data_IF_719119261873
#
_entry.id   IF_719119261873
#
_cell.length_a   1.000
_cell.length_b   1.000
_cell.length_c   1.000
_cell.angle_alpha   90.00
_cell.angle_beta   90.00
_cell.angle_gamma   90.00
#
_symmetry.space_group_name_H-M   'P 1'
#
loop_
_entity.id
_entity.type
_entity.pdbx_description
1 polymer ?
#
# COMPACT_ATOMS: atom_id res chain seq x y z
N UNK A 1 19.52 -35.11 23.00
CA UNK A 1 18.23 -35.25 23.00
C UNK A 1 18.01 -33.96 23.76
N UNK A 2 18.71 -32.69 23.01
CA UNK A 2 17.45 -31.89 21.91
C UNK A 2 17.24 -30.86 23.14
N UNK A 3 17.71 -29.96 23.75
CA UNK A 3 17.84 -28.26 23.04
C UNK A 3 16.90 -27.52 23.50
N UNK A 4 17.20 -25.84 23.99
CA UNK A 4 15.75 -25.29 24.49
C UNK A 4 16.07 -24.24 23.76
N UNK A 5 15.14 -23.36 23.91
CA UNK A 5 14.38 -22.21 22.68
C UNK A 5 15.32 -21.63 22.09
N UNK A 6 14.93 -21.08 20.29
CA UNK A 6 15.31 -20.46 19.89
C UNK A 6 14.81 -19.19 19.88
N UNK A 7 15.78 -18.26 19.95
CA UNK A 7 15.35 -16.50 20.45
C UNK A 7 15.89 -16.12 19.20
N UNK A 8 15.23 -15.08 18.13
CA UNK A 8 15.53 -14.89 16.96
C UNK A 8 16.76 -14.42 16.90
N UNK A 9 17.50 -14.43 15.73
CA UNK A 9 18.44 -13.89 15.22
C UNK A 9 18.14 -12.40 15.51
N UNK A 10 18.97 -11.53 15.43
CA UNK A 10 18.68 -10.29 15.09
C UNK A 10 19.57 -10.07 14.13
N UNK A 11 18.53 -9.61 12.88
CA UNK A 11 19.60 -8.78 11.88
C UNK A 11 19.93 -8.07 12.11
N UNK A 12 21.41 -7.50 12.30
CA UNK A 12 22.56 -6.57 11.92
C UNK A 12 22.72 -6.23 10.52
N UNK A 13 21.38 -4.75 10.67
CA UNK A 13 21.57 -4.14 9.64
C UNK A 13 22.55 -3.25 10.10
N UNK A 14 24.18 -2.99 9.26
CA UNK A 14 24.82 -2.20 9.12
C UNK A 14 24.87 -1.38 7.92
N UNK A 15 23.88 -0.40 7.99
CA UNK A 15 24.68 0.66 6.57
C UNK A 15 24.67 2.09 7.19
N UNK A 16 25.81 2.19 7.67
CA UNK A 16 26.16 3.92 7.51
C UNK A 16 26.27 4.21 5.77
N UNK A 17 25.92 5.29 5.60
CA UNK A 17 26.05 6.18 4.64
C UNK A 17 25.66 7.85 5.15
N UNK A 18 26.86 8.48 5.56
CA UNK A 18 26.51 10.15 5.78
C UNK A 18 26.25 10.86 4.42
N UNK A 19 25.50 10.91 3.87
CA UNK A 19 24.88 12.25 2.52
C UNK A 19 25.21 13.65 3.46
N UNK A 20 25.70 14.19 3.26
CA UNK A 20 26.35 15.94 3.32
C UNK A 20 24.97 16.79 2.69
N UNK A 21 24.08 16.76 3.67
CA UNK A 21 22.95 17.91 3.18
C UNK A 21 23.69 19.36 2.91
N UNK A 22 24.17 19.29 1.93
CA UNK A 22 24.71 21.16 1.49
C UNK A 22 23.69 21.90 1.18
N UNK A 23 22.93 22.54 2.14
CA UNK A 23 21.49 23.12 1.60
C UNK A 23 22.07 24.37 1.11
N UNK A 24 22.43 24.27 -0.09
CA UNK A 24 23.10 25.87 -1.02
C UNK A 24 21.56 26.23 -1.18
N UNK A 25 21.22 27.16 -0.34
CA UNK A 25 20.06 27.85 -0.52
C UNK A 25 20.21 29.17 -1.14
N UNK A 26 19.74 29.04 -2.65
CA UNK A 26 19.46 29.98 -3.49
C UNK A 26 18.26 30.07 -4.30
N UNK A 27 17.31 31.00 -4.08
CA UNK A 27 16.22 30.84 -4.77
C UNK A 27 16.36 30.70 -5.91
N UNK A 28 15.52 29.99 -6.89
CA UNK A 28 14.34 29.43 -7.95
C UNK A 28 13.68 27.74 -8.22
N UNK A 29 12.70 27.79 -7.95
CA UNK A 29 11.59 26.45 -8.72
C UNK A 29 12.26 25.82 -7.53
N UNK A 30 11.45 25.20 -6.94
CA UNK A 30 11.74 23.36 -6.39
C UNK A 30 11.53 22.45 -7.82
N UNK A 31 12.42 22.47 -8.16
CA UNK A 31 12.55 21.41 -9.48
C UNK A 31 12.21 20.83 -8.91
N UNK A 32 11.43 19.42 -8.73
CA UNK A 32 11.33 18.12 -7.94
C UNK A 32 12.34 17.29 -9.02
N UNK A 33 13.59 17.06 -8.77
CA UNK A 33 13.97 15.68 -9.63
C UNK A 33 13.41 14.90 -9.28
N UNK A 34 12.16 14.44 -9.39
CA UNK A 34 11.65 13.26 -9.55
C UNK A 34 12.35 12.46 -10.25
N UNK A 35 13.45 11.28 -10.27
CA UNK A 35 13.23 10.76 -11.07
C UNK A 35 12.14 9.98 -11.63
N UNK A 36 11.64 10.58 -12.93
CA UNK A 36 11.07 9.78 -13.44
C UNK A 36 11.28 8.15 -13.50
N UNK A 37 12.69 7.56 -13.72
CA UNK A 37 12.75 6.47 -14.08
C UNK A 37 13.15 5.55 -12.46
N UNK A 38 12.79 6.18 -11.45
CA UNK A 38 12.56 5.38 -9.68
C UNK A 38 11.28 4.05 -10.46
N UNK A 39 12.31 2.72 -10.49
CA UNK A 39 11.25 1.83 -10.80
C UNK A 39 9.92 1.88 -10.20
N UNK A 40 8.21 2.10 -10.90
CA UNK A 40 7.38 1.65 -10.05
C UNK A 40 6.90 0.75 -9.88
N UNK A 41 7.92 -0.30 -9.22
CA UNK A 41 8.02 -1.65 -9.07
C UNK A 41 6.31 -2.12 -8.11
N UNK A 42 5.78 -1.36 -7.55
CA UNK A 42 4.41 -1.41 -6.59
C UNK A 42 3.40 -1.57 -7.09
N UNK A 43 3.41 -0.94 -8.47
CA UNK A 43 2.46 -0.97 -9.41
C UNK A 43 2.03 -2.35 -10.22
N UNK A 44 3.02 -3.00 -10.21
CA UNK A 44 3.45 -4.60 -11.04
C UNK A 44 2.64 -5.50 -9.68
N UNK A 45 2.68 -4.88 -8.25
CA UNK A 45 2.69 -6.11 -7.39
C UNK A 45 0.92 -6.65 -7.13
N UNK A 46 0.74 -7.69 -6.87
CA UNK A 46 -0.55 -8.71 -6.26
C UNK A 46 -0.40 -8.55 -4.84
N UNK A 47 -1.70 -9.04 -4.52
CA UNK A 47 -2.29 -8.93 -2.78
C UNK A 47 -2.19 -10.21 -2.68
N UNK A 48 -1.80 -10.88 -1.52
CA UNK A 48 -1.91 -12.02 -1.19
C UNK A 48 -2.95 -12.76 -1.88
N UNK A 49 -4.18 -12.60 -1.20
CA UNK A 49 -5.29 -13.29 -1.65
C UNK A 49 -5.60 -13.41 -3.10
N UNK A 50 -4.69 -12.53 -4.36
CA UNK A 50 -4.94 -12.83 -5.48
C UNK A 50 -3.63 -14.13 -6.18
N UNK A 51 -2.32 -14.08 -4.85
CA UNK A 51 -1.53 -14.79 -5.38
C UNK A 51 -1.58 -16.21 -4.80
N UNK A 52 -2.29 -16.46 -3.78
CA UNK A 52 -2.82 -17.43 -3.23
C UNK A 52 -3.97 -17.73 -2.53
N UNK A 53 -4.69 -19.07 -3.47
CA UNK A 53 -5.90 -19.64 -3.13
C UNK A 53 -6.16 -20.10 -1.66
N UNK A 54 -5.15 -20.37 -1.36
CA UNK A 54 -5.84 -21.19 0.27
C UNK A 54 -5.94 -19.45 1.32
N UNK A 55 -5.34 -18.52 0.61
CA UNK A 55 -5.68 -17.44 1.96
C UNK A 55 -7.47 -16.49 1.63
N UNK A 56 -6.75 -16.70 -0.20
CA UNK A 56 -8.73 -16.22 -0.28
C UNK A 56 -9.56 -17.16 0.20
N UNK A 57 -9.42 -18.38 0.24
CA UNK A 57 -10.46 -19.60 1.13
C UNK A 57 -10.83 -19.24 2.29
N UNK A 58 -9.46 -19.34 2.90
CA UNK A 58 -9.99 -18.36 4.73
C UNK A 58 -10.40 -17.47 4.80
N UNK A 59 -10.01 -16.35 4.32
CA UNK A 59 -10.94 -15.08 4.32
C UNK A 59 -12.16 -14.97 3.57
N UNK A 60 -12.70 -15.98 3.01
CA UNK A 60 -14.02 -16.16 2.59
C UNK A 60 -14.83 -16.83 3.63
N UNK A 61 -14.14 -18.13 3.67
CA UNK A 61 -14.84 -18.96 5.00
C UNK A 61 -14.74 -17.99 6.77
N UNK A 62 -13.94 -16.83 6.92
CA UNK A 62 -14.19 -16.26 8.17
C UNK A 62 -14.99 -14.90 7.46
N UNK A 63 -15.43 -14.58 6.51
CA UNK A 63 -16.30 -13.65 5.97
C UNK A 63 -18.24 -14.17 6.45
N UNK A 64 -17.76 -15.39 6.19
CA UNK A 64 -19.09 -16.34 5.62
C UNK A 64 -19.58 -16.69 7.79
N UNK A 65 -18.81 -16.60 8.64
CA UNK A 65 -18.65 -16.99 9.68
C UNK A 65 -19.14 -15.79 10.79
N UNK A 66 -18.81 -14.26 10.38
CA UNK A 66 -18.82 -13.40 10.81
C UNK A 66 -20.29 -13.19 10.58
N UNK A 67 -20.44 -12.97 8.90
CA UNK A 67 -21.55 -12.69 8.54
C UNK A 67 -22.60 -12.84 9.30
N UNK A 68 -22.89 -14.00 9.96
CA UNK A 68 -23.87 -14.29 11.01
C UNK A 68 -24.14 -13.43 12.46
N UNK A 69 -22.66 -13.03 12.46
CA UNK A 69 -22.88 -12.34 14.11
C UNK A 69 -22.56 -10.85 13.63
N UNK A 70 -22.68 -10.16 12.56
CA UNK A 70 -22.09 -8.77 12.48
C UNK A 70 -23.10 -7.60 12.57
N UNK A 71 -23.44 -7.29 13.78
CA UNK A 71 -24.32 -6.17 13.75
C UNK A 71 -24.37 -4.55 12.97
N UNK A 72 -25.64 -4.69 12.38
CA UNK A 72 -25.92 -3.46 11.02
C UNK A 72 -25.29 -2.52 11.81
N UNK A 73 -25.95 -2.28 13.12
CA UNK A 73 -25.88 -0.67 13.51
C UNK A 73 -24.68 -0.20 14.29
N UNK A 74 -23.82 -1.02 14.17
CA UNK A 74 -22.23 -0.44 14.46
C UNK A 74 -21.59 -0.55 12.99
N UNK A 75 -21.66 -0.52 11.95
CA UNK A 75 -21.08 -0.10 10.51
C UNK A 75 -20.36 0.78 10.41
N UNK A 76 -19.25 1.12 10.74
CA UNK A 76 -18.34 2.37 10.36
C UNK A 76 -18.42 2.83 9.17
N UNK A 77 -18.34 4.08 8.82
CA UNK A 77 -17.85 4.35 7.46
C UNK A 77 -16.92 4.04 6.62
N UNK A 78 -15.91 3.55 7.47
CA UNK A 78 -14.55 2.62 6.68
C UNK A 78 -15.10 1.14 5.80
N UNK A 79 -16.10 0.35 6.90
CA UNK A 79 -16.44 -0.62 6.69
C UNK A 79 -17.46 -0.45 5.51
N UNK A 80 -18.11 0.33 4.71
CA UNK A 80 -18.99 0.60 3.58
C UNK A 80 -18.14 1.07 2.89
N UNK A 81 -16.84 1.76 2.87
CA UNK A 81 -16.17 2.17 1.80
C UNK A 81 -15.45 0.59 1.56
N UNK A 82 -15.29 -0.04 2.22
CA UNK A 82 -14.42 -1.09 2.17
C UNK A 82 -15.26 -1.92 0.97
N UNK A 83 -16.32 -2.00 1.60
CA UNK A 83 -17.35 -3.04 1.02
C UNK A 83 -17.36 -2.50 -0.60
N UNK A 84 -17.85 -1.12 -0.89
CA UNK A 84 -17.80 -0.42 -1.76
C UNK A 84 -16.66 -0.78 -3.04
N UNK A 85 -15.40 -1.12 -2.13
CA UNK A 85 -14.09 -1.25 -3.13
C UNK A 85 -14.00 -2.42 -3.57
N UNK A 86 -14.14 -3.39 -2.23
CA UNK A 86 -14.37 -5.15 -2.42
C UNK A 86 -14.97 -5.40 -3.97
N UNK A 87 -17.04 -4.94 -4.07
CA UNK A 87 -17.92 -4.77 -4.57
C UNK A 87 -17.38 -4.48 -6.03
N UNK A 88 -16.85 -3.19 -6.04
CA UNK A 88 -16.23 -2.91 -7.79
C UNK A 88 -14.85 -3.26 -7.72
N UNK A 89 -14.18 -4.92 -7.22
CA UNK A 89 -13.18 -4.91 -7.21
C UNK A 89 -12.07 -4.50 -7.24
N UNK A 90 -11.47 -3.66 -6.53
CA UNK A 90 -10.47 -2.34 -6.11
C UNK A 90 -9.65 -3.26 -5.02
N UNK A 91 -8.64 -2.97 -5.47
CA UNK A 91 -7.34 -3.65 -4.26
C UNK A 91 -6.57 -2.33 -4.38
N UNK A 92 -5.22 -2.16 -3.27
CA UNK A 92 -4.59 -1.47 -3.03
C UNK A 92 -3.47 -0.94 -4.14
N UNK A 93 -3.05 -2.41 -5.10
CA UNK A 93 -2.48 -1.87 -6.02
C UNK A 93 -3.22 -1.35 -7.44
N UNK A 94 -4.06 -2.03 -7.43
CA UNK A 94 -5.29 -1.38 -8.71
C UNK A 94 -5.22 0.13 -8.66
N UNK A 95 -5.82 -0.09 -7.56
CA UNK A 95 -6.15 2.00 -7.03
C UNK A 95 -4.34 2.47 -6.99
N UNK A 96 -3.56 2.06 -6.67
CA UNK A 96 -2.56 2.94 -6.92
C UNK A 96 -1.78 3.37 -7.91
N UNK A 97 -2.12 1.89 -9.32
CA UNK A 97 -2.07 2.12 -10.87
C UNK A 97 -2.90 3.43 -11.08
N UNK A 98 -4.12 2.81 -10.61
CA UNK A 98 -4.92 3.46 -11.40
C UNK A 98 -4.75 5.61 -10.88
N UNK A 99 -4.05 5.68 -9.80
CA UNK A 99 -4.76 7.14 -9.72
C UNK A 99 -3.32 7.81 -10.13
N UNK A 100 -2.18 6.52 -10.66
CA UNK A 100 -0.98 7.27 -10.92
C UNK A 100 -0.86 7.54 -12.71
N UNK A 101 -1.74 6.67 -13.45
CA UNK A 101 -2.11 7.19 -14.30
C UNK A 101 -1.73 8.85 -15.19
N UNK A 102 -1.90 9.20 -16.57
CA UNK A 102 -1.49 10.39 -17.06
C UNK A 102 -0.21 10.85 -16.18
N UNK A 103 0.08 12.03 -17.07
CA UNK A 103 1.35 12.85 -16.90
C UNK A 103 1.31 13.45 -15.42
N UNK A 104 2.42 14.39 -14.86
CA UNK A 104 2.38 14.96 -13.70
C UNK A 104 1.57 16.65 -14.04
N UNK A 105 1.32 16.92 -14.96
CA UNK A 105 0.39 17.86 -15.02
C UNK A 105 -1.24 17.61 -14.81
N UNK A 106 -1.50 16.40 -15.82
CA UNK A 106 -3.30 16.06 -15.47
C UNK A 106 -3.08 15.77 -14.27
N UNK A 107 -2.30 15.00 -13.36
CA UNK A 107 -3.08 14.67 -12.05
C UNK A 107 -3.16 15.76 -11.06
N UNK A 108 -2.24 16.86 -11.20
CA UNK A 108 -2.14 18.18 -10.83
C UNK A 108 -3.40 18.87 -10.56
N UNK A 109 -3.77 18.77 -11.99
CA UNK A 109 -4.59 19.80 -12.47
C UNK A 109 -6.33 18.88 -12.34
N UNK A 110 -6.25 17.76 -11.85
CA UNK A 110 -7.27 16.98 -11.20
C UNK A 110 -7.48 17.50 -9.72
N UNK A 111 -5.94 17.26 -9.10
CA UNK A 111 -6.25 17.62 -8.04
C UNK A 111 -6.43 19.13 -7.50
N UNK A 112 -6.02 19.78 -7.87
CA UNK A 112 -6.69 21.59 -8.10
C UNK A 112 -8.27 21.50 -8.24
N UNK A 113 -8.82 20.66 -9.00
CA UNK A 113 -10.02 20.89 -8.99
C UNK A 113 -11.38 20.22 -8.35
N UNK A 114 -10.75 19.29 -7.70
CA UNK A 114 -11.47 18.93 -6.45
C UNK A 114 -11.75 19.28 -5.19
#
# INVERSE_FOLDING_TARGET
MEHPGEYGNPIEDEESDEEDNSTTRNGRGVELRTNEYASRHEENRLTATTKDHNIKRKLEALKDELGSVQNSNKVTDNDRLHQQNVASGRDKYKTLKMIRQGNTKKRIDEFESM
#
